data_IF_145121055041
#
_entry.id   IF_145121055041
#
_cell.length_a   1.000
_cell.length_b   1.000
_cell.length_c   1.000
_cell.angle_alpha   90.00
_cell.angle_beta   90.00
_cell.angle_gamma   90.00
#
_symmetry.space_group_name_H-M   'P 1'
#
loop_
_entity.id
_entity.type
_entity.pdbx_description
1 polymer ?
#
# COMPACT_ATOMS: atom_id res chain seq x y z
N UNK A 1 -11.00 11.17 16.15
CA UNK A 1 -10.34 11.88 15.01
C UNK A 1 -11.31 11.48 14.09
N UNK A 2 -11.18 12.25 12.84
CA UNK A 2 -12.16 11.91 12.18
C UNK A 2 -11.73 10.58 11.14
N UNK A 3 -12.51 10.05 10.70
CA UNK A 3 -12.44 8.58 9.65
C UNK A 3 -11.88 8.62 8.49
N UNK A 4 -10.82 8.14 7.96
CA UNK A 4 -10.16 8.55 7.02
C UNK A 4 -10.68 7.03 6.10
N UNK A 5 -10.37 5.91 6.75
CA UNK A 5 -11.60 4.92 5.82
C UNK A 5 -12.47 4.45 6.30
N UNK A 6 -13.56 3.99 5.91
CA UNK A 6 -14.94 3.90 6.44
C UNK A 6 -15.50 2.46 5.17
N UNK A 7 -15.72 1.52 5.69
CA UNK A 7 -15.90 0.00 5.22
C UNK A 7 -17.38 -0.25 5.58
N UNK A 8 -18.39 0.07 4.63
CA UNK A 8 -19.49 -0.39 4.98
C UNK A 8 -20.07 -1.50 4.28
N UNK A 9 -20.72 -2.96 5.24
CA UNK A 9 -21.14 -3.88 4.58
C UNK A 9 -20.53 -4.69 3.27
N UNK A 10 -19.31 -4.07 3.25
CA UNK A 10 -17.80 -4.83 2.10
C UNK A 10 -18.49 -6.31 1.96
N UNK A 11 -18.89 -7.01 0.73
CA UNK A 11 -19.12 -8.40 0.26
C UNK A 11 -18.11 -7.95 -1.25
N UNK A 12 -17.41 -9.07 -1.09
CA UNK A 12 -16.97 -9.65 -2.42
C UNK A 12 -16.59 -11.21 -3.37
N UNK A 13 -17.22 -11.18 -4.69
CA UNK A 13 -17.40 -12.70 -4.34
C UNK A 13 -16.65 -12.63 -6.15
N UNK A 14 -15.70 -13.55 -6.12
CA UNK A 14 -14.88 -13.81 -7.51
C UNK A 14 -15.63 -15.10 -8.25
N UNK A 15 -15.42 -14.27 -9.67
CA UNK A 15 -16.24 -14.89 -10.85
C UNK A 15 -17.60 -15.30 -10.34
N UNK A 16 -18.78 -14.28 -10.04
CA UNK A 16 -20.13 -14.06 -9.61
C UNK A 16 -21.45 -15.15 -10.74
N UNK A 17 -22.04 -15.98 -10.40
CA UNK A 17 -22.81 -16.62 -11.20
C UNK A 17 -21.81 -17.86 -12.02
N UNK A 18 -20.87 -18.30 -11.73
CA UNK A 18 -19.85 -19.01 -12.77
C UNK A 18 -19.50 -20.61 -11.72
N UNK A 19 -19.81 -21.91 -11.84
CA UNK A 19 -19.73 -23.13 -10.82
C UNK A 19 -18.36 -22.61 -10.30
N UNK A 20 -17.52 -21.88 -10.51
CA UNK A 20 -16.03 -21.77 -9.60
C UNK A 20 -15.90 -20.22 -8.59
N UNK A 21 -17.50 -19.68 -8.69
CA UNK A 21 -17.69 -18.70 -7.57
C UNK A 21 -17.14 -18.62 -6.02
N UNK A 22 -16.50 -17.74 -5.93
CA UNK A 22 -15.75 -17.56 -4.11
C UNK A 22 -16.32 -16.60 -3.72
N UNK A 23 -16.77 -16.47 -2.29
CA UNK A 23 -16.77 -15.38 -1.78
C UNK A 23 -15.50 -15.13 -1.11
N UNK A 24 -15.05 -13.98 -1.71
CA UNK A 24 -13.55 -13.97 -0.98
C UNK A 24 -14.01 -12.74 0.65
N UNK A 25 -14.81 -11.73 0.61
CA UNK A 25 -15.55 -11.26 1.82
C UNK A 25 -16.85 -11.18 1.49
N UNK A 26 -17.33 -11.61 2.88
CA UNK A 26 -18.56 -11.29 3.92
C UNK A 26 -19.41 -10.46 4.61
N UNK A 27 -19.98 -9.22 4.13
CA UNK A 27 -20.48 -8.20 5.15
C UNK A 27 -19.22 -7.50 5.72
N UNK A 28 -18.15 -7.50 5.30
CA UNK A 28 -17.30 -6.80 6.02
C UNK A 28 -17.45 -5.42 6.71
N UNK A 29 -17.60 -4.88 7.85
CA UNK A 29 -17.63 -3.61 7.86
C UNK A 29 -16.35 -3.01 9.29
N UNK A 30 -15.86 -2.08 8.94
CA UNK A 30 -14.64 -1.13 9.88
C UNK A 30 -14.73 0.12 9.59
N UNK A 31 -13.80 0.84 10.46
CA UNK A 31 -13.21 2.09 10.30
C UNK A 31 -12.16 2.10 10.62
N UNK A 32 -10.89 3.12 10.34
CA UNK A 32 -9.79 3.24 10.22
C UNK A 32 -9.75 4.95 10.94
N UNK A 33 -9.17 5.42 11.83
CA UNK A 33 -9.03 6.66 11.60
C UNK A 33 -8.28 7.29 11.34
N UNK A 34 -7.21 8.60 10.94
CA UNK A 34 -6.83 9.23 10.21
C UNK A 34 -5.41 9.29 11.32
N UNK A 35 -4.09 8.91 10.93
CA UNK A 35 -3.44 8.82 11.58
C UNK A 35 -2.66 7.37 12.69
N UNK A 36 -4.02 6.31 12.16
CA UNK A 36 -3.86 5.22 12.63
C UNK A 36 -2.72 3.96 11.98
N UNK A 37 -2.13 3.29 13.13
CA UNK A 37 -1.29 2.32 12.24
C UNK A 37 -1.58 0.81 12.80
N UNK A 38 -2.90 0.48 11.83
CA UNK A 38 -3.17 -0.47 11.78
C UNK A 38 -2.53 -2.19 10.99
N UNK A 39 -2.43 -3.32 11.52
CA UNK A 39 -2.17 -4.40 11.19
C UNK A 39 -2.95 -5.01 11.32
N UNK A 40 -3.21 -5.65 9.86
CA UNK A 40 -4.33 -6.23 9.27
C UNK A 40 -3.78 -8.26 9.28
N UNK A 41 -4.27 -8.72 10.32
CA UNK A 41 -4.19 -10.24 10.12
C UNK A 41 -5.10 -11.55 10.29
N UNK A 42 -4.95 -12.92 10.04
CA UNK A 42 -5.91 -13.79 9.68
C UNK A 42 -4.97 -14.82 8.83
N UNK A 43 -5.91 -16.28 8.84
CA UNK A 43 -5.36 -17.52 8.53
C UNK A 43 -5.18 -16.87 6.34
N UNK A 44 -4.58 -17.55 6.07
CA UNK A 44 -4.01 -17.88 4.28
C UNK A 44 -5.87 -17.46 3.87
N UNK A 45 -5.88 -17.12 2.83
CA UNK A 45 -7.34 -16.99 2.23
C UNK A 45 -8.79 -16.47 2.96
N UNK A 46 -8.49 -15.74 3.98
CA UNK A 46 -9.13 -15.18 5.10
C UNK A 46 -9.66 -13.67 4.42
N UNK A 47 -9.24 -12.90 2.88
CA UNK A 47 -9.90 -12.17 2.37
C UNK A 47 -8.53 -10.83 2.19
N UNK A 48 -7.69 -11.11 3.15
CA UNK A 48 -6.70 -9.78 3.42
C UNK A 48 -6.27 -9.23 2.19
N UNK A 49 -5.49 -9.98 1.60
CA UNK A 49 -5.37 -9.19 0.03
C UNK A 49 -6.60 -8.91 -0.55
N UNK A 50 -7.56 -9.42 -1.37
CA UNK A 50 -8.41 -8.87 -1.64
C UNK A 50 -8.86 -7.47 -0.85
N UNK A 51 -9.45 -7.76 0.46
CA UNK A 51 -9.83 -6.56 1.43
C UNK A 51 -8.53 -5.08 0.97
N UNK A 52 -7.50 -5.25 0.97
CA UNK A 52 -6.59 -4.54 0.46
C UNK A 52 -6.67 -3.53 -0.95
N UNK A 53 -6.92 -4.44 -1.90
CA UNK A 53 -6.83 -4.02 -3.47
C UNK A 53 -8.37 -3.51 -3.35
N UNK A 54 -9.22 -3.89 -2.41
CA UNK A 54 -10.36 -2.78 -2.75
C UNK A 54 -10.49 -1.37 -1.91
N UNK A 55 -8.89 -0.83 -0.97
CA UNK A 55 -8.63 0.62 -0.36
C UNK A 55 -8.28 1.02 -1.58
N UNK A 56 -8.01 0.79 -2.78
CA UNK A 56 -7.49 1.68 -3.60
C UNK A 56 -7.76 1.59 -5.01
N UNK A 57 -8.94 0.79 -5.18
CA UNK A 57 -10.34 0.85 -5.93
C UNK A 57 -9.27 -0.09 -7.10
N UNK A 58 -8.95 -1.21 -7.00
CA UNK A 58 -8.61 -1.96 -7.82
C UNK A 58 -9.36 -3.19 -8.39
N UNK A 59 -9.94 -3.99 -6.75
CA UNK A 59 -11.69 -4.46 -6.80
C UNK A 59 -12.81 -3.28 -6.79
N UNK A 60 -13.93 -3.61 -7.77
CA UNK A 60 -14.75 -2.98 -7.73
C UNK A 60 -16.07 -4.09 -6.52
N UNK A 61 -16.32 -3.41 -5.54
CA UNK A 61 -16.99 -4.66 -4.54
C UNK A 61 -18.70 -5.30 -5.10
N UNK A 62 -18.97 -6.49 -4.88
CA UNK A 62 -19.83 -7.03 -5.26
C UNK A 62 -21.30 -6.41 -4.24
N UNK A 63 -21.16 -5.98 -3.63
CA UNK A 63 -22.02 -4.83 -2.56
C UNK A 63 -21.03 -4.77 -1.34
N UNK A 64 -22.04 -3.32 -1.11
CA UNK A 64 -21.27 -2.83 0.44
C UNK A 64 -21.13 -1.07 -0.17
N UNK A 65 -20.00 -0.99 0.95
CA UNK A 65 -19.41 0.38 0.24
C UNK A 65 -18.03 1.39 0.90
N UNK A 66 -17.35 1.34 0.29
CA UNK A 66 -16.02 2.17 0.80
C UNK A 66 -15.51 3.63 0.73
N UNK A 67 -15.53 3.96 1.76
CA UNK A 67 -15.53 5.49 2.08
C UNK A 67 -14.26 5.92 2.16
N UNK A 68 -13.76 6.88 1.23
CA UNK A 68 -12.08 7.41 1.56
C UNK A 68 -11.95 8.67 1.76
N UNK A 69 -11.74 9.36 2.60
CA UNK A 69 -11.91 10.79 2.98
C UNK A 69 -12.90 11.51 3.11
N UNK A 70 -13.86 10.68 3.08
CA UNK A 70 -15.40 11.09 3.72
C UNK A 70 -16.28 10.89 2.36
N UNK A 71 -15.18 10.06 1.23
CA UNK A 71 -15.79 9.86 -0.21
C UNK A 71 -16.04 9.16 -0.60
N UNK A 72 -17.38 8.32 -1.21
CA UNK A 72 -17.58 6.91 -1.46
C UNK A 72 -16.36 6.37 -2.82
N UNK A 73 -15.47 5.73 -2.81
CA UNK A 73 -14.78 5.03 -3.76
C UNK A 73 -15.74 5.16 -5.28
N UNK A 74 -16.77 4.14 -5.23
CA UNK A 74 -17.08 4.18 -6.33
C UNK A 74 -18.42 4.82 -7.09
N UNK A 75 -18.60 6.00 -6.08
CA UNK A 75 -19.58 6.91 -6.16
C UNK A 75 -19.45 7.58 -7.92
N UNK A 76 -18.19 7.78 -8.18
CA UNK A 76 -17.83 8.41 -9.23
C UNK A 76 -16.64 8.18 -9.93
N UNK A 77 -16.82 6.68 -11.09
CA UNK A 77 -15.78 5.56 -11.06
C UNK A 77 -15.02 6.06 -12.31
N UNK A 78 -15.09 7.55 -13.02
CA UNK A 78 -13.95 8.12 -13.33
C UNK A 78 -13.40 8.96 -12.73
N UNK A 79 -13.41 9.18 -10.97
CA UNK A 79 -12.45 9.78 -10.31
C UNK A 79 -11.68 8.71 -9.51
N UNK A 80 -11.68 7.43 -9.68
CA UNK A 80 -10.86 6.53 -9.12
C UNK A 80 -9.50 6.72 -9.39
N UNK A 81 -8.98 7.33 -10.04
CA UNK A 81 -7.72 7.76 -10.27
C UNK A 81 -6.83 8.78 -8.82
N UNK A 82 -7.94 9.46 -8.36
CA UNK A 82 -7.54 10.37 -7.49
C UNK A 82 -7.54 9.58 -6.36
N UNK A 83 -8.35 8.62 -6.14
CA UNK A 83 -8.11 7.52 -4.80
C UNK A 83 -6.92 6.80 -4.93
N UNK A 84 -6.76 6.84 -5.85
CA UNK A 84 -4.85 5.72 -5.94
C UNK A 84 -4.13 6.85 -5.54
N UNK A 85 -3.97 8.09 -5.96
CA UNK A 85 -2.63 8.46 -5.40
C UNK A 85 -3.30 9.36 -3.91
N UNK A 86 -4.56 8.92 -3.05
CA UNK A 86 -4.57 9.03 -1.60
C UNK A 86 -3.96 8.10 -1.03
N UNK A 87 -3.89 6.86 -1.76
CA UNK A 87 -4.05 5.42 -1.13
C UNK A 87 -2.77 4.59 -1.95
N UNK A 88 -1.70 4.98 -1.28
CA UNK A 88 -0.37 4.09 -2.11
C UNK A 88 -0.51 2.59 -1.64
N UNK A 89 -0.53 1.54 -2.49
CA UNK A 89 -0.56 0.14 -2.17
C UNK A 89 1.19 -0.40 -2.98
N UNK A 90 1.40 -0.91 -1.66
CA UNK A 90 3.05 -1.96 -1.95
C UNK A 90 2.11 -3.24 -1.64
N UNK A 91 2.37 -3.73 -2.88
CA UNK A 91 1.91 -5.90 -3.06
C UNK A 91 3.62 -6.15 -2.34
N UNK A 92 2.69 -7.54 -2.13
CA UNK A 92 3.53 -8.28 -1.71
C UNK A 92 4.78 -8.76 -3.07
N UNK A 93 6.30 -8.55 -3.11
CA UNK A 93 7.51 -8.63 -3.86
C UNK A 93 7.29 -7.73 -4.86
N UNK A 94 7.32 -6.51 -4.23
CA UNK A 94 6.74 -5.19 -5.39
C UNK A 94 8.21 -4.84 -6.37
N UNK A 95 9.39 -5.63 -5.91
CA UNK A 95 10.28 -5.91 -7.22
C UNK A 95 9.57 -5.96 -7.88
N UNK A 96 8.79 -7.03 -8.27
CA UNK A 96 8.45 -7.49 -9.50
C UNK A 96 7.83 -6.31 -10.40
N UNK A 97 7.47 -5.12 -9.77
CA UNK A 97 6.62 -4.42 -10.62
C UNK A 97 7.61 -3.07 -11.39
N UNK A 98 8.85 -3.22 -11.08
CA UNK A 98 9.64 -2.21 -11.68
C UNK A 98 9.73 -2.30 -13.45
N UNK A 99 9.44 -1.44 -13.97
CA UNK A 99 9.71 -1.83 -15.65
C UNK A 99 10.46 -0.56 -16.20
N UNK A 100 10.96 0.41 -15.74
CA UNK A 100 11.34 1.56 -16.25
C UNK A 100 13.03 1.55 -16.28
N UNK A 101 13.47 2.05 -17.36
CA UNK A 101 14.84 2.28 -17.41
C UNK A 101 16.46 2.56 -16.55
N UNK A 102 15.55 3.09 -15.12
CA UNK A 102 16.28 3.83 -14.32
C UNK A 102 15.57 3.65 -13.00
N UNK A 103 16.25 3.68 -12.02
CA UNK A 103 15.88 3.77 -10.76
C UNK A 103 14.89 4.86 -9.99
N UNK A 104 15.46 5.99 -10.87
CA UNK A 104 14.89 7.58 -10.87
C UNK A 104 13.52 7.62 -11.71
N UNK A 105 13.35 6.92 -13.10
CA UNK A 105 12.33 6.92 -13.63
C UNK A 105 10.88 5.88 -13.10
N UNK A 106 11.12 5.04 -12.62
CA UNK A 106 10.41 4.16 -11.81
C UNK A 106 10.07 4.45 -10.73
N UNK A 107 10.39 5.72 -9.47
CA UNK A 107 10.32 6.26 -8.71
C UNK A 107 9.47 7.54 -9.29
N UNK A 108 9.69 8.33 -10.06
CA UNK A 108 9.09 9.54 -10.56
C UNK A 108 7.69 9.13 -11.23
N UNK A 109 7.76 7.54 -11.95
CA UNK A 109 6.47 7.35 -12.28
C UNK A 109 4.79 7.91 -11.82
N UNK A 110 4.82 7.96 -10.71
CA UNK A 110 3.88 8.13 -9.34
C UNK A 110 3.38 9.52 -9.57
N UNK A 111 4.59 10.06 -9.35
CA UNK A 111 4.93 11.82 -9.02
C UNK A 111 4.06 12.67 -10.42
N UNK A 112 4.64 11.99 -11.57
CA UNK A 112 4.59 12.24 -13.25
C UNK A 112 3.26 12.15 -13.42
N UNK A 113 2.22 10.96 -13.13
CA UNK A 113 1.22 10.77 -13.33
C UNK A 113 0.44 11.39 -12.37
N UNK A 114 0.58 12.14 -11.51
CA UNK A 114 -0.19 13.25 -11.00
C UNK A 114 -0.10 14.28 -11.41
N UNK A 115 0.92 14.45 -12.00
CA UNK A 115 0.93 16.49 -12.92
C UNK A 115 1.47 17.30 -12.43
N UNK A 116 2.53 16.73 -11.58
CA UNK A 116 3.37 17.35 -11.28
C UNK A 116 4.34 18.27 -12.20
N UNK A 117 5.42 19.34 -11.80
CA UNK A 117 6.26 19.63 -12.41
C UNK A 117 7.21 19.27 -11.79
N UNK A 118 8.55 18.89 -12.77
CA UNK A 118 9.93 18.60 -13.10
C UNK A 118 10.44 18.81 -11.70
N UNK A 119 10.17 20.05 -10.94
CA UNK A 119 11.02 20.53 -9.72
C UNK A 119 10.44 19.91 -8.48
N UNK A 120 8.95 19.65 -8.37
CA UNK A 120 8.44 18.84 -7.49
C UNK A 120 8.82 17.14 -7.88
N UNK A 121 8.45 16.61 -9.12
CA UNK A 121 9.20 15.41 -9.41
C UNK A 121 10.03 14.87 -8.70
N UNK A 122 11.66 16.32 -8.76
CA UNK A 122 12.61 15.68 -8.84
C UNK A 122 12.99 15.73 -7.21
N UNK A 123 12.14 16.72 -6.66
CA UNK A 123 12.33 16.81 -5.22
C UNK A 123 11.89 15.94 -4.49
N UNK A 124 10.91 14.99 -4.97
CA UNK A 124 9.77 13.77 -4.10
C UNK A 124 10.56 12.62 -4.49
N UNK A 125 11.17 12.50 -5.38
CA UNK A 125 12.12 11.43 -5.76
C UNK A 125 13.28 11.29 -5.04
N UNK A 126 13.98 12.21 -4.55
CA UNK A 126 15.46 12.42 -3.44
C UNK A 126 15.08 12.22 -2.71
N UNK A 127 13.87 12.44 -2.37
CA UNK A 127 13.16 12.43 0.00
C UNK A 127 12.84 11.40 -0.36
N UNK A 128 12.16 10.63 -1.26
CA UNK A 128 11.84 9.24 -1.12
C UNK A 128 12.74 8.39 -1.26
N UNK A 129 13.72 8.38 -1.98
CA UNK A 129 15.20 7.66 -1.95
C UNK A 129 15.91 7.81 -0.75
N UNK A 130 15.78 9.24 0.18
CA UNK A 130 16.84 9.17 1.19
C UNK A 130 15.99 8.59 2.11
N UNK A 131 14.49 8.30 2.39
CA UNK A 131 13.90 7.92 3.07
C UNK A 131 13.68 6.15 3.22
N UNK A 132 14.18 5.34 2.66
CA UNK A 132 14.09 4.16 1.99
C UNK A 132 15.61 3.61 2.02
N UNK A 133 16.37 4.57 2.63
CA UNK A 133 17.89 4.61 2.41
C UNK A 133 18.61 3.93 0.81
N UNK A 134 18.01 4.21 -0.14
CA UNK A 134 18.47 4.28 -1.04
C UNK A 134 19.90 5.33 -1.94
N UNK A 135 20.76 4.54 -1.83
CA UNK A 135 22.07 5.41 -2.48
C UNK A 135 21.41 6.17 -3.84
N UNK A 136 22.18 7.29 -3.60
CA UNK A 136 21.59 8.44 -5.01
C UNK A 136 22.22 8.08 -6.16
N UNK A 137 23.31 7.50 -6.01
CA UNK A 137 24.47 6.77 -6.66
C UNK A 137 23.67 5.62 -8.14
N UNK A 138 22.26 5.05 -7.28
CA UNK A 138 21.49 4.16 -7.72
C UNK A 138 20.35 4.68 -8.63
N UNK A 139 19.95 5.77 -8.42
CA UNK A 139 18.91 6.42 -9.41
C UNK A 139 18.93 6.22 -10.45
N UNK A 140 20.51 6.85 -11.34
CA UNK A 140 20.51 6.93 -12.47
C UNK A 140 20.75 5.46 -12.96
N UNK A 141 21.00 3.91 -12.37
CA UNK A 141 21.40 3.14 -12.72
C UNK A 141 19.80 2.05 -12.59
N UNK A 142 20.05 0.96 -13.94
CA UNK A 142 18.44 0.15 -14.29
C UNK A 142 18.28 -0.57 -12.65
N UNK A 143 17.27 -0.44 -12.48
CA UNK A 143 16.46 -1.27 -11.62
C UNK A 143 16.64 -2.78 -11.77
N UNK A 144 16.46 -2.92 -12.82
CA UNK A 144 17.21 -4.73 -13.05
C UNK A 144 18.83 -5.24 -12.88
N UNK A 145 19.97 -3.88 -12.44
CA UNK A 145 21.22 -4.58 -11.93
C UNK A 145 21.18 -4.81 -10.65
N UNK A 146 20.28 -4.03 -9.95
CA UNK A 146 20.29 -3.78 -8.67
C UNK A 146 19.91 -5.51 -7.51
N UNK A 147 20.39 -5.08 -6.28
CA UNK A 147 20.07 -6.56 -5.47
C UNK A 147 18.37 -6.60 -5.34
N UNK A 148 17.96 -7.53 -5.15
CA UNK A 148 16.70 -8.26 -4.62
C UNK A 148 16.00 -6.68 -3.28
N UNK A 149 16.68 -6.85 -2.34
CA UNK A 149 16.33 -5.74 -1.37
C UNK A 149 16.54 -4.09 -1.95
N UNK A 150 17.43 -3.99 -2.80
CA UNK A 150 17.79 -2.60 -3.79
C UNK A 150 16.30 -2.17 -4.64
N UNK A 151 16.25 -3.14 -5.36
CA UNK A 151 15.22 -3.09 -5.88
C UNK A 151 13.49 -2.86 -5.48
N UNK A 152 13.91 -3.70 -4.34
CA UNK A 152 12.39 -3.22 -3.25
C UNK A 152 12.32 -1.74 -2.81
N UNK A 153 13.59 -1.73 -2.48
CA UNK A 153 13.66 -0.24 -1.91
C UNK A 153 13.27 1.05 -3.11
N UNK A 154 13.30 0.91 -4.03
CA UNK A 154 12.67 1.33 -4.93
C UNK A 154 11.75 1.32 -5.41
N UNK A 155 10.91 0.28 -5.71
CA UNK A 155 9.65 0.10 -5.52
C UNK A 155 8.47 1.00 -4.16
N UNK A 156 9.09 0.83 -2.93
CA UNK A 156 8.31 1.50 -2.19
C UNK A 156 8.93 2.70 -2.32
N UNK A 157 9.51 3.11 -2.48
CA UNK A 157 10.26 4.89 -2.89
C UNK A 157 8.85 5.27 -3.84
N UNK A 158 8.92 4.56 -4.80
CA UNK A 158 8.00 4.91 -5.98
C UNK A 158 6.46 5.22 -5.45
N UNK A 159 6.17 4.29 -4.63
CA UNK A 159 5.20 4.39 -3.77
C UNK A 159 4.81 5.83 -2.81
N UNK A 160 5.66 6.36 -2.27
CA UNK A 160 6.30 6.97 -0.91
C UNK A 160 6.41 8.25 -1.58
N UNK A 161 6.75 8.34 -3.09
CA UNK A 161 7.41 9.61 -3.88
C UNK A 161 6.01 10.31 -3.97
N UNK A 162 4.94 9.51 -4.12
CA UNK A 162 2.97 9.88 -4.61
C UNK A 162 2.89 10.99 -2.88
N UNK A 163 3.48 11.02 -1.75
CA UNK A 163 2.86 11.11 -0.41
C UNK A 163 1.36 11.23 -0.46
N UNK A 164 1.03 9.61 -0.37
CA UNK A 164 -0.32 9.19 0.13
C UNK A 164 -0.26 9.33 1.74
N UNK A 165 -1.91 9.64 1.86
CA UNK A 165 -2.67 10.15 3.01
C UNK A 165 -2.53 8.51 3.64
N UNK A 166 -2.61 7.49 2.91
CA UNK A 166 -2.88 6.11 3.21
C UNK A 166 -1.63 5.24 2.53
N UNK A 167 -0.95 4.83 3.25
CA UNK A 167 0.01 3.30 3.00
C UNK A 167 -0.27 1.97 3.02
N UNK A 168 -1.15 1.60 2.38
CA UNK A 168 -1.29 -0.11 2.68
C UNK A 168 0.05 -1.10 2.40
N UNK A 169 0.52 -1.97 2.94
CA UNK A 169 1.66 -2.93 2.66
C UNK A 169 1.11 -3.92 2.95
N UNK A 170 1.08 -5.04 1.75
CA UNK A 170 0.74 -6.53 1.41
C UNK A 170 2.17 -7.30 1.90
N UNK A 171 2.36 -7.37 2.99
CA UNK A 171 3.45 -8.22 2.99
C UNK A 171 5.36 -8.27 2.98
N UNK A 172 5.19 -6.31 3.14
CA UNK A 172 6.25 -5.93 2.43
C UNK A 172 7.48 -6.91 2.97
N UNK A 173 8.04 -6.95 4.06
CA UNK A 173 8.67 -8.06 4.36
C UNK A 173 8.98 -9.78 4.05
N UNK A 174 8.13 -10.09 3.40
CA UNK A 174 8.22 -11.17 2.49
C UNK A 174 9.22 -11.46 1.85
N UNK A 175 10.00 -12.60 2.47
CA UNK A 175 11.27 -13.33 1.68
C UNK A 175 12.49 -12.69 2.43
N UNK A 176 12.54 -11.53 3.18
CA UNK A 176 13.67 -10.95 4.11
C UNK A 176 13.87 -11.97 5.38
N UNK A 177 15.72 -11.58 5.48
CA UNK A 177 15.70 -12.17 6.67
C UNK A 177 15.08 -11.28 7.28
N UNK A 178 15.39 -11.42 9.30
CA UNK A 178 15.03 -10.81 10.21
C UNK A 178 15.90 -9.70 10.23
N UNK A 179 17.18 -9.19 9.68
CA UNK A 179 17.86 -7.94 9.19
C UNK A 179 16.75 -6.95 8.33
N UNK A 180 16.74 -6.98 7.79
CA UNK A 180 16.11 -6.70 6.55
C UNK A 180 14.62 -6.74 6.24
N UNK A 181 13.95 -7.19 7.14
CA UNK A 181 12.64 -7.20 7.69
C UNK A 181 12.38 -6.14 8.62
N UNK A 182 13.49 -6.09 9.86
CA UNK A 182 13.37 -5.22 10.49
C UNK A 182 13.56 -3.61 9.96
N UNK A 183 14.57 -4.06 9.25
CA UNK A 183 14.89 -2.38 8.24
C UNK A 183 13.55 -1.84 7.95
N UNK A 184 13.07 -2.55 6.80
CA UNK A 184 11.53 -1.94 6.08
C UNK A 184 10.40 -1.67 6.95
N UNK A 185 10.53 -2.32 8.30
CA UNK A 185 9.17 -2.14 8.59
C UNK A 185 9.33 -1.09 9.85
N UNK A 186 10.54 -0.26 10.31
CA UNK A 186 11.18 0.46 11.00
C UNK A 186 11.51 1.41 9.99
N UNK A 187 11.29 1.42 8.48
CA UNK A 187 11.53 2.74 8.28
C UNK A 187 9.76 3.37 7.59
N UNK A 188 8.95 1.88 7.42
CA UNK A 188 7.56 2.64 7.31
C UNK A 188 7.02 2.56 8.81
N UNK A 189 7.65 2.72 9.45
CA UNK A 189 7.35 3.24 10.95
C UNK A 189 7.54 4.62 10.94
N UNK A 190 8.79 5.18 11.13
CA UNK A 190 9.60 6.40 11.00
C UNK A 190 8.73 7.46 10.14
N UNK A 191 8.18 6.84 8.73
CA UNK A 191 7.82 7.34 8.11
C UNK A 191 6.28 7.95 8.14
N UNK A 192 5.35 6.56 9.21
CA UNK A 192 3.82 7.22 9.40
C UNK A 192 4.60 8.46 10.77
N UNK A 193 5.17 7.89 11.44
CA UNK A 193 5.64 9.28 12.60
C UNK A 193 6.24 10.62 12.24
N UNK A 194 6.34 10.92 10.83
CA UNK A 194 7.43 12.06 10.32
C UNK A 194 5.72 12.40 9.22
N UNK A 195 5.15 12.11 8.85
CA UNK A 195 4.23 12.55 8.28
C UNK A 195 3.09 12.58 8.72
N UNK A 196 2.50 11.63 9.63
CA UNK A 196 1.19 11.61 9.96
C UNK A 196 0.27 10.20 9.11
N UNK A 197 1.36 9.82 8.11
CA UNK A 197 0.45 8.86 7.26
C UNK A 197 -0.69 7.83 7.98
N UNK A 198 -1.42 7.34 7.43
CA UNK A 198 -2.18 6.46 7.85
C UNK A 198 -1.54 5.16 7.33
N UNK A 199 -1.32 3.65 7.98
CA UNK A 199 -0.76 2.97 7.40
C UNK A 199 -1.81 1.77 7.93
N UNK A 200 -1.84 0.69 6.78
CA UNK A 200 -2.62 -0.71 6.78
C UNK A 200 -1.66 -1.59 6.30
N UNK A 201 -1.13 -2.37 7.47
CA UNK A 201 0.42 -3.28 7.32
C UNK A 201 -0.82 -4.87 7.47
N UNK A 202 -0.56 -5.61 5.89
CA UNK A 202 -0.69 -6.85 6.20
C UNK A 202 0.26 -7.73 6.20
N UNK A 203 0.83 -8.51 7.30
CA UNK A 203 1.37 -9.40 7.72
C UNK A 203 1.00 -10.92 8.39
N UNK A 204 1.74 -11.70 8.64
CA UNK A 204 1.85 -13.01 9.29
C UNK A 204 2.47 -13.31 10.17
N UNK A 205 3.36 -12.44 10.33
CA UNK A 205 4.13 -12.58 11.58
C UNK A 205 3.05 -11.87 12.87
N UNK A 206 2.60 -11.98 13.87
CA UNK A 206 2.33 -11.51 14.76
C UNK A 206 3.19 -10.95 15.60
N UNK A 207 4.35 -11.04 15.37
CA UNK A 207 5.29 -9.93 16.08
C UNK A 207 5.91 -9.14 15.37
N UNK A 208 5.75 -8.81 14.11
CA UNK A 208 5.94 -7.81 13.44
C UNK A 208 4.28 -6.88 13.90
N UNK A 209 3.22 -7.20 13.59
CA UNK A 209 2.75 -6.41 14.32
C UNK A 209 2.25 -6.56 15.53
N UNK A 210 2.54 -6.83 16.53
CA UNK A 210 2.77 -6.24 18.26
C UNK A 210 3.82 -5.31 18.01
N UNK A 211 4.76 -5.22 17.27
CA UNK A 211 5.71 -4.36 17.42
C UNK A 211 5.54 -3.24 16.35
N UNK A 212 4.53 -2.79 15.64
CA UNK A 212 4.50 -1.78 15.06
C UNK A 212 3.38 -1.39 14.99
N UNK A 213 1.86 -1.95 14.93
CA UNK A 213 0.90 -1.58 14.34
C UNK A 213 0.42 -0.93 16.19
N UNK A 214 -0.71 0.10 15.94
CA UNK A 214 -1.37 0.41 17.26
C UNK A 214 -2.85 -0.32 17.52
N UNK A 215 -3.37 -0.14 16.45
CA UNK A 215 -4.67 -1.14 16.20
C UNK A 215 -4.27 -2.22 15.26
N UNK A 216 -5.63 -3.14 15.16
CA UNK A 216 -5.25 -4.71 14.85
C UNK A 216 -6.96 -5.52 14.25
N UNK A 217 -7.10 -5.13 13.18
CA UNK A 217 -8.11 -6.09 12.34
C UNK A 217 -7.68 -7.45 12.05
N UNK A 218 -8.73 -8.13 12.80
CA UNK A 218 -8.76 -9.68 12.38
C UNK A 218 -9.69 -10.18 11.04
N UNK A 219 -9.25 -10.94 10.71
CA UNK A 219 -9.59 -11.12 9.83
C UNK A 219 -10.15 -12.72 9.62
N UNK A 220 -11.58 -13.41 10.08
CA UNK A 220 -11.72 -14.38 10.09
C UNK A 220 -12.49 -15.39 8.84
N UNK A 221 -12.73 -16.31 8.86
CA UNK A 221 -13.48 -16.86 7.88
C UNK A 221 -14.65 -17.26 7.73
#
# INVERSE_FOLDING_TARGET
>A
MASIIKVEHLSYVYNPGMPNAVTALDDVSFEVEEGDFVGIIGATGSGKSTLITHMNGLNKPTSGKIIIDGRDLWAEPEKIRDFRFLTGLVFQYPEYQLFEETCYKDIAFGPKNMGLDEAEVDKRVHEAAEFVGLDEALLERSPFELSGGQKRRVAVAGVMAMKPRILVLDEPAAGLDPEGRDEILSEVKDYHKKTGTTVLLVSHSMEDIAKYADKVLVMSR
#
